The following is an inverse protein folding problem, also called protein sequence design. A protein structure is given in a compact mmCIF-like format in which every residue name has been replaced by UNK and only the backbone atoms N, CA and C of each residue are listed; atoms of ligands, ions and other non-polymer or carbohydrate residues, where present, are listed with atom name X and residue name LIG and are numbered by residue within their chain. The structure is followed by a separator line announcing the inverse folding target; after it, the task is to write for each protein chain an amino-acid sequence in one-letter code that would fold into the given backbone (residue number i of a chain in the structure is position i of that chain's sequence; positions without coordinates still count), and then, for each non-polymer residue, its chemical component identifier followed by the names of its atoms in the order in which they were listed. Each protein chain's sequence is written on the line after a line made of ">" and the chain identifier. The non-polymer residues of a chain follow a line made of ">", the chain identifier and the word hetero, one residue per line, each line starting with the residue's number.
data_IF_037740953368
#
_entry.id   IF_037740953368
#
_cell.length_a   1.000
_cell.length_b   1.000
_cell.length_c   1.000
_cell.angle_alpha   90.00
_cell.angle_beta   90.00
_cell.angle_gamma   90.00
#
_symmetry.space_group_name_H-M   'P 1'
#
loop_
_entity.id
_entity.type
_entity.pdbx_description
1 polymer ?
#
# COMPACT_ATOMS: atom_id res chain seq x y z
N UNK A 1 -3.67 -14.46 -0.92
CA UNK A 1 -3.47 -13.67 -0.68
C UNK A 1 -2.00 -12.78 -0.87
N UNK A 2 -0.98 -13.51 -1.00
CA UNK A 2 0.61 -13.29 -1.33
C UNK A 2 0.27 -13.11 -2.88
N UNK A 3 -0.36 -13.48 -3.40
CA UNK A 3 -0.36 -13.15 -4.60
C UNK A 3 -1.05 -11.88 -5.53
N UNK A 4 -1.89 -11.59 -4.64
CA UNK A 4 -2.54 -10.51 -5.10
C UNK A 4 -1.64 -9.18 -4.18
N UNK A 5 -1.56 -9.26 -2.98
CA UNK A 5 -0.20 -8.45 -2.29
C UNK A 5 1.08 -8.24 -3.96
N UNK A 6 1.82 -8.93 -3.93
CA UNK A 6 2.75 -8.88 -5.45
C UNK A 6 2.40 -8.14 -6.54
N UNK A 7 0.93 -8.61 -6.76
CA UNK A 7 0.58 -7.81 -7.85
C UNK A 7 0.36 -6.27 -7.58
N UNK A 8 -0.22 -5.89 -6.33
CA UNK A 8 -0.37 -4.74 -6.06
C UNK A 8 1.01 -3.72 -5.91
N UNK A 9 2.05 -4.53 -5.68
CA UNK A 9 3.45 -4.15 -5.75
C UNK A 9 4.46 -3.81 -7.35
N UNK A 10 3.36 -4.39 -8.29
CA UNK A 10 4.06 -4.42 -9.34
C UNK A 10 4.80 -5.84 -10.05
N UNK A 11 4.99 -6.95 -9.05
CA UNK A 11 5.29 -7.83 -9.42
C UNK A 11 4.50 -8.87 -10.15
N UNK A 12 5.47 -9.53 -11.57
CA UNK A 12 4.71 -10.06 -12.30
C UNK A 12 4.40 -11.94 -12.18
N UNK A 13 5.48 -12.45 -11.14
CA UNK A 13 5.33 -13.67 -10.81
C UNK A 13 4.04 -14.21 -10.69
N UNK A 14 3.24 -14.21 -10.05
CA UNK A 14 2.36 -14.87 -9.61
C UNK A 14 1.08 -14.49 -10.62
N UNK A 15 0.90 -14.13 -11.82
CA UNK A 15 0.56 -13.77 -13.66
C UNK A 15 1.66 -15.49 -14.27
N UNK A 16 2.68 -15.53 -14.13
CA UNK A 16 3.86 -15.99 -15.01
C UNK A 16 3.08 -17.41 -14.49
N UNK A 17 3.33 -17.76 -13.08
CA UNK A 17 2.58 -19.24 -12.85
C UNK A 17 1.29 -19.30 -13.27
N UNK A 18 -0.10 -18.69 -13.47
CA UNK A 18 -1.26 -19.05 -14.02
C UNK A 18 -1.52 -19.06 -15.48
N UNK A 19 -0.35 -18.70 -16.55
CA UNK A 19 -0.21 -18.93 -17.36
C UNK A 19 -0.83 -20.39 -18.32
N UNK A 20 -0.14 -21.70 -17.55
CA UNK A 20 -1.76 -22.39 -18.09
C UNK A 20 -2.80 -22.85 -17.94
N UNK A 21 -3.45 -22.42 -16.76
CA UNK A 21 -4.50 -22.07 -16.30
C UNK A 21 -5.02 -21.30 -17.26
N UNK A 22 -4.75 -19.82 -17.58
CA UNK A 22 -5.20 -18.98 -18.34
C UNK A 22 -5.75 -19.38 -19.83
N UNK A 23 -4.70 -20.16 -19.88
CA UNK A 23 -4.26 -20.41 -21.72
C UNK A 23 -5.54 -21.63 -21.65
N UNK A 24 -5.58 -22.57 -20.67
CA UNK A 24 -6.62 -23.81 -20.95
C UNK A 24 -8.28 -22.88 -20.55
N UNK A 25 -8.23 -22.10 -19.30
CA UNK A 25 -9.39 -21.52 -19.17
C UNK A 25 -9.74 -20.40 -20.88
N UNK A 26 -9.01 -20.10 -21.00
CA UNK A 26 -9.20 -19.00 -22.31
C UNK A 26 -9.54 -19.87 -23.68
N UNK A 27 -9.21 -21.19 -24.09
CA UNK A 27 -9.29 -22.03 -24.85
C UNK A 27 -11.24 -22.83 -24.91
N UNK A 28 -11.20 -22.67 -23.43
CA UNK A 28 -12.33 -24.23 -23.37
C UNK A 28 -13.55 -23.06 -23.17
N UNK A 29 -13.45 -21.96 -22.45
CA UNK A 29 -14.39 -21.52 -21.75
C UNK A 29 -14.85 -20.02 -22.52
N UNK A 30 -13.84 -19.00 -22.81
CA UNK A 30 -13.78 -18.07 -23.66
C UNK A 30 -13.91 -18.47 -25.13
N UNK A 31 -13.05 -19.20 -25.68
CA UNK A 31 -13.57 -19.44 -27.13
C UNK A 31 -14.31 -20.96 -27.72
N UNK A 32 -14.87 -21.60 -26.62
CA UNK A 32 -15.57 -22.46 -26.61
C UNK A 32 -15.14 -23.77 -27.21
N UNK A 33 -13.41 -23.91 -26.79
CA UNK A 33 -12.50 -25.12 -27.79
C UNK A 33 -11.91 -24.75 -28.96
N UNK A 34 -12.77 -23.44 -29.93
CA UNK A 34 -12.29 -23.15 -31.10
C UNK A 34 -10.71 -22.44 -31.12
N UNK A 35 -10.21 -22.61 -32.40
CA UNK A 35 -8.64 -22.02 -32.11
C UNK A 35 -8.68 -20.86 -32.11
N UNK A 36 -7.49 -20.05 -31.61
CA UNK A 36 -7.37 -19.20 -30.98
C UNK A 36 -6.97 -18.16 -32.45
N UNK A 37 -7.88 -18.16 -33.55
CA UNK A 37 -7.56 -17.12 -34.53
C UNK A 37 -7.97 -15.78 -34.23
N UNK A 38 -7.55 -14.73 -35.21
CA UNK A 38 -8.07 -13.30 -34.71
C UNK A 38 -9.24 -13.00 -34.58
N UNK A 39 -10.11 -13.70 -35.84
CA UNK A 39 -11.39 -13.53 -35.93
C UNK A 39 -12.40 -14.21 -34.69
N UNK A 40 -12.41 -15.52 -34.24
CA UNK A 40 -12.41 -16.18 -33.04
C UNK A 40 -12.32 -15.23 -31.72
N UNK A 41 -11.34 -14.49 -31.51
CA UNK A 41 -11.13 -13.82 -30.44
C UNK A 41 -11.50 -12.68 -30.37
N UNK A 42 -11.67 -12.22 -31.31
CA UNK A 42 -12.99 -10.82 -31.87
C UNK A 42 -14.14 -11.28 -31.33
N UNK A 43 -14.69 -12.07 -32.19
CA UNK A 43 -16.05 -12.26 -31.69
C UNK A 43 -16.61 -13.10 -30.57
N UNK A 44 -15.46 -13.66 -29.72
CA UNK A 44 -15.60 -14.27 -28.39
C UNK A 44 -15.24 -13.23 -27.29
N UNK A 45 -14.72 -11.68 -27.32
CA UNK A 45 -14.44 -10.54 -27.00
C UNK A 45 -16.05 -9.83 -27.66
N UNK A 46 -16.47 -9.75 -28.75
CA UNK A 46 -17.20 -8.82 -28.39
C UNK A 46 -19.06 -9.44 -27.65
N UNK A 47 -19.11 -10.63 -27.87
CA UNK A 47 -19.69 -11.21 -27.12
C UNK A 47 -20.13 -11.00 -25.87
N UNK A 48 -18.70 -11.36 -24.88
CA UNK A 48 -18.64 -11.11 -23.71
C UNK A 48 -18.96 -9.53 -23.17
N UNK A 49 -18.07 -8.23 -24.06
CA UNK A 49 -18.41 -7.05 -23.65
C UNK A 49 -19.51 -6.60 -23.73
N UNK A 50 -20.00 -7.16 -25.23
CA UNK A 50 -22.04 -6.45 -25.13
C UNK A 50 -22.80 -7.08 -23.79
N UNK A 51 -22.60 -8.34 -23.61
CA UNK A 51 -23.07 -8.69 -22.12
C UNK A 51 -22.32 -7.77 -21.07
N UNK A 52 -21.69 -6.84 -20.93
CA UNK A 52 -21.74 -6.01 -20.18
C UNK A 52 -22.27 -4.53 -20.20
N UNK A 53 -23.13 -4.56 -21.09
CA UNK A 53 -23.50 -2.94 -21.57
C UNK A 53 -24.49 -2.60 -20.29
N UNK A 54 -25.51 -3.19 -20.11
CA UNK A 54 -26.44 -2.91 -18.76
C UNK A 54 -25.63 -2.63 -17.85
N UNK A 55 -24.49 -3.57 -17.60
CA UNK A 55 -23.77 -3.02 -16.63
C UNK A 55 -22.86 -1.59 -16.69
N UNK A 56 -22.17 -1.50 -17.57
CA UNK A 56 -21.83 0.06 -17.66
C UNK A 56 -22.60 1.07 -17.63
N UNK A 57 -24.23 1.36 -18.30
CA UNK A 57 -25.30 1.77 -18.24
C UNK A 57 -25.87 2.44 -16.61
N UNK A 58 -25.87 0.73 -15.99
CA UNK A 58 -26.19 1.55 -14.49
C UNK A 58 -25.01 2.38 -13.90
N UNK A 59 -23.80 2.18 -14.54
CA UNK A 59 -22.71 2.93 -13.89
C UNK A 59 -22.09 4.28 -13.74
N UNK A 60 -23.02 4.62 -15.29
CA UNK A 60 -22.52 6.08 -14.95
C UNK A 60 -24.30 6.78 -15.19
N UNK A 61 -25.53 6.31 -14.72
CA UNK A 61 -26.65 6.34 -14.10
C UNK A 61 -26.98 7.29 -13.74
N UNK A 62 -25.74 8.23 -12.44
CA UNK A 62 -26.31 8.59 -11.33
C UNK A 62 -25.04 9.95 -11.76
N UNK A 63 -24.46 10.21 -12.54
CA UNK A 63 -23.27 10.91 -12.43
C UNK A 63 -23.43 11.98 -13.80
N UNK A 64 -23.07 12.84 -14.70
CA UNK A 64 -23.26 13.48 -14.97
C UNK A 64 -21.77 13.69 -16.05
N UNK A 65 -22.38 12.93 -17.42
CA UNK A 65 -21.69 12.74 -18.36
C UNK A 65 -21.22 13.77 -19.22
N UNK A 66 -20.21 14.27 -19.86
CA UNK A 66 -19.67 15.38 -20.65
C UNK A 66 -21.03 15.29 -22.08
N UNK A 67 -21.50 16.85 -22.31
CA UNK A 67 -22.71 16.71 -23.47
C UNK A 67 -21.89 15.79 -24.83
N UNK A 68 -22.97 15.31 -25.65
CA UNK A 68 -22.79 14.49 -26.56
C UNK A 68 -21.71 13.56 -26.64
N UNK A 69 -21.21 12.96 -25.65
CA UNK A 69 -20.37 11.66 -25.21
C UNK A 69 -21.48 10.95 -25.11
N UNK A 70 -21.29 9.77 -25.75
CA UNK A 70 -21.97 8.56 -25.81
C UNK A 70 -21.02 7.34 -25.09
N UNK A 71 -21.24 7.54 -23.42
CA UNK A 71 -20.35 6.97 -22.42
C UNK A 71 -20.33 5.49 -22.46
N UNK A 72 -21.45 4.85 -22.93
CA UNK A 72 -21.74 3.46 -23.06
C UNK A 72 -21.17 2.79 -24.39
N UNK A 73 -21.18 3.44 -25.43
CA UNK A 73 -20.47 2.92 -26.78
C UNK A 73 -19.04 3.49 -26.48
N UNK A 74 -18.92 4.58 -25.94
CA UNK A 74 -16.88 4.64 -25.77
C UNK A 74 -16.73 3.85 -24.47
N UNK A 75 -17.44 3.45 -23.53
CA UNK A 75 -16.37 2.27 -22.95
C UNK A 75 -16.72 0.88 -23.14
N UNK A 76 -17.52 0.69 -23.76
CA UNK A 76 -17.88 -1.07 -24.86
C UNK A 76 -16.72 -1.62 -25.91
N UNK A 77 -16.86 -0.35 -26.60
CA UNK A 77 -15.72 -0.32 -27.25
C UNK A 77 -14.15 -0.10 -27.04
N UNK A 78 -14.05 0.67 -25.95
CA UNK A 78 -12.44 0.56 -25.59
C UNK A 78 -11.75 -0.90 -24.49
N UNK A 79 -13.13 -1.29 -23.96
CA UNK A 79 -12.87 -2.38 -23.44
C UNK A 79 -12.70 -3.37 -24.31
N UNK A 80 -13.77 -3.54 -25.87
CA UNK A 80 -13.36 -4.58 -26.19
C UNK A 80 -11.82 -4.49 -26.89
N UNK A 81 -11.55 -3.21 -27.36
CA UNK A 81 -10.02 -3.44 -27.77
C UNK A 81 -8.88 -4.07 -26.56
N UNK A 82 -9.07 -3.29 -25.96
CA UNK A 82 -8.20 -3.78 -25.22
C UNK A 82 -8.35 -5.50 -24.31
N UNK A 83 -9.69 -5.62 -24.31
CA UNK A 83 -9.96 -7.33 -23.55
C UNK A 83 -9.52 -8.31 -25.24
N UNK A 84 -9.66 -8.12 -26.14
CA UNK A 84 -8.99 -8.54 -27.51
C UNK A 84 -7.73 -8.16 -27.21
N UNK A 85 -6.36 -7.66 -26.87
CA UNK A 85 -5.27 -7.27 -26.93
C UNK A 85 -4.43 -8.37 -25.89
N UNK A 86 -5.45 -8.48 -24.45
CA UNK A 86 -4.68 -9.36 -23.50
C UNK A 86 -5.47 -10.69 -23.64
N UNK A 87 -6.56 -11.30 -24.24
CA UNK A 87 -6.75 -12.50 -24.64
C UNK A 87 -5.68 -12.92 -25.75
N UNK A 88 -5.63 -11.67 -26.92
CA UNK A 88 -4.63 -12.43 -27.89
C UNK A 88 -2.92 -12.71 -27.32
N UNK A 89 -2.65 -12.15 -26.46
CA UNK A 89 -1.29 -12.26 -25.65
C UNK A 89 -1.86 -13.63 -24.88
N UNK A 90 -3.06 -13.90 -23.89
CA UNK A 90 -3.25 -15.06 -22.99
C UNK A 90 -2.86 -16.15 -23.74
N UNK A 91 -3.47 -16.46 -25.43
CA UNK A 91 -3.70 -17.10 -26.08
C UNK A 91 -2.31 -17.46 -26.93
N UNK A 92 -1.70 -16.60 -26.85
CA UNK A 92 -0.42 -17.08 -28.18
C UNK A 92 0.59 -17.16 -27.29
N UNK A 93 1.09 -16.43 -25.81
CA UNK A 93 2.13 -15.72 -25.93
C UNK A 93 2.61 -17.34 -24.85
N UNK A 94 3.95 -17.89 -24.86
CA UNK A 94 4.41 -19.42 -24.97
C UNK A 94 5.71 -18.76 -24.26
N UNK A 95 6.32 -17.89 -23.83
CA UNK A 95 7.96 -17.42 -23.38
C UNK A 95 7.59 -16.82 -21.81
N UNK A 96 9.10 -17.02 -21.55
CA UNK A 96 9.17 -16.58 -19.89
C UNK A 96 8.38 -15.09 -20.14
N UNK A 97 8.61 -13.94 -21.09
CA UNK A 97 7.84 -12.29 -20.80
C UNK A 97 6.50 -12.78 -20.67
N UNK A 98 5.48 -13.81 -20.84
CA UNK A 98 4.11 -13.80 -20.28
C UNK A 98 3.75 -12.99 -19.48
N UNK A 99 3.93 -12.91 -18.09
CA UNK A 99 3.61 -12.54 -16.64
C UNK A 99 3.87 -10.93 -16.89
N UNK A 100 4.86 -10.22 -17.16
CA UNK A 100 5.53 -9.19 -17.02
C UNK A 100 5.04 -8.65 -18.31
N UNK A 101 4.99 -8.79 -19.43
CA UNK A 101 3.61 -8.52 -20.30
C UNK A 101 2.41 -8.00 -20.26
N UNK A 102 1.98 -9.21 -19.67
CA UNK A 102 -0.01 -9.43 -19.10
C UNK A 102 0.25 -8.40 -18.14
N UNK A 103 1.15 -8.55 -17.18
CA UNK A 103 0.64 -7.06 -15.98
C UNK A 103 0.64 -6.10 -16.61
N UNK A 104 1.84 -5.69 -17.89
CA UNK A 104 1.85 -4.07 -18.21
C UNK A 104 0.15 -3.64 -19.26
N UNK A 105 -0.21 -5.20 -20.16
CA UNK A 105 -0.93 -4.87 -20.84
C UNK A 105 -2.76 -4.20 -19.54
N UNK A 106 -2.47 -5.00 -18.84
CA UNK A 106 -3.59 -5.02 -17.66
C UNK A 106 -3.43 -3.47 -16.62
N UNK A 107 -1.81 -2.91 -16.28
CA UNK A 107 -1.95 -1.57 -16.03
C UNK A 107 -2.28 -0.44 -16.92
N UNK A 108 -1.65 -0.24 -18.24
CA UNK A 108 -2.37 0.19 -19.42
C UNK A 108 -3.95 0.29 -19.29
N UNK A 109 -4.17 -0.58 -19.49
CA UNK A 109 -5.47 -0.88 -20.02
C UNK A 109 -6.32 -0.35 -18.57
N UNK A 110 -6.21 -0.29 -17.48
CA UNK A 110 -6.17 0.37 -16.43
C UNK A 110 -6.13 1.82 -15.89
N UNK A 111 -5.15 1.98 -16.38
CA UNK A 111 -4.54 3.83 -16.44
C UNK A 111 -5.60 4.77 -17.65
N UNK A 112 -5.82 3.71 -18.96
CA UNK A 112 -6.12 4.34 -19.75
C UNK A 112 -7.80 4.46 -19.99
N UNK A 113 -8.19 3.15 -19.03
CA UNK A 113 -9.86 3.41 -18.35
C UNK A 113 -10.13 4.47 -17.93
N UNK A 114 -9.40 4.58 -16.74
CA UNK A 114 -9.65 5.70 -15.96
C UNK A 114 -9.10 7.45 -16.32
N UNK A 115 -8.58 7.45 -16.95
CA UNK A 115 -7.96 8.60 -17.58
C UNK A 115 -9.10 8.88 -18.65
N UNK A 116 -9.74 7.83 -19.87
CA UNK A 116 -10.98 7.68 -20.34
C UNK A 116 -12.27 8.71 -19.74
N UNK A 117 -12.84 7.66 -18.85
CA UNK A 117 -13.68 8.13 -18.06
C UNK A 117 -13.63 9.41 -17.01
N UNK A 118 -12.33 10.11 -16.86
CA UNK A 118 -12.64 11.39 -15.82
C UNK A 118 -12.85 12.00 -16.86
N UNK A 119 -12.04 11.60 -18.22
CA UNK A 119 -12.33 12.69 -19.50
C UNK A 119 -13.80 12.94 -19.49
N UNK A 120 -14.34 11.77 -19.94
CA UNK A 120 -15.92 11.38 -20.28
C UNK A 120 -17.05 12.43 -19.18
N UNK A 121 -16.22 12.46 -18.11
CA UNK A 121 -17.18 13.48 -16.79
C UNK A 121 -16.63 14.59 -16.53
N UNK A 122 -15.66 14.99 -17.55
CA UNK A 122 -15.65 16.57 -17.37
C UNK A 122 -14.09 16.67 -16.56
N UNK A 123 -13.35 15.82 -16.18
CA UNK A 123 -12.77 15.75 -15.13
C UNK A 123 -12.97 15.81 -14.03
N UNK A 124 -14.11 15.95 -13.70
CA UNK A 124 -15.03 15.33 -12.25
C UNK A 124 -14.56 14.18 -11.50
N UNK A 125 -13.50 14.28 -10.31
CA UNK A 125 -13.04 13.16 -10.26
C UNK A 125 -13.81 12.37 -9.25
N UNK A 126 -14.86 13.18 -7.94
CA UNK A 126 -15.84 12.74 -7.46
C UNK A 126 -16.49 11.94 -8.16
N UNK A 127 -16.86 11.81 -9.14
CA UNK A 127 -17.87 11.87 -10.06
C UNK A 127 -17.56 10.51 -10.72
N UNK A 128 -16.60 9.93 -10.64
CA UNK A 128 -15.08 9.07 -10.97
C UNK A 128 -15.09 7.94 -9.91
N UNK A 129 -14.98 8.30 -8.94
CA UNK A 129 -14.69 8.26 -7.55
C UNK A 129 -16.45 7.53 -7.44
N UNK A 130 -17.37 8.03 -7.56
CA UNK A 130 -18.81 7.76 -7.32
C UNK A 130 -19.46 6.01 -8.16
N UNK A 131 -18.60 6.34 -9.77
CA UNK A 131 -19.00 5.12 -10.45
C UNK A 131 -18.43 3.67 -9.86
N UNK A 132 -16.88 4.42 -9.51
CA UNK A 132 -16.11 3.02 -8.89
C UNK A 132 -16.48 2.82 -8.13
N UNK A 133 -17.00 3.39 -7.11
CA UNK A 133 -17.38 3.14 -5.66
C UNK A 133 -18.75 2.29 -5.83
N UNK A 134 -19.74 2.73 -6.56
CA UNK A 134 -21.31 1.87 -6.77
C UNK A 134 -20.65 0.47 -7.58
N UNK A 135 -19.66 0.63 -8.37
CA UNK A 135 -19.35 -0.66 -8.92
C UNK A 135 -18.69 -1.54 -7.96
N UNK A 136 -17.81 -1.34 -6.74
CA UNK A 136 -17.29 -2.01 -6.13
C UNK A 136 -18.41 -2.78 -5.19
N UNK A 137 -18.97 -1.48 -4.41
CA UNK A 137 -20.21 -2.28 -3.65
C UNK A 137 -21.48 -3.19 -4.31
N UNK A 138 -21.44 -3.33 -5.41
CA UNK A 138 -22.62 -4.15 -6.45
C UNK A 138 -21.74 -5.48 -6.61
N UNK A 139 -20.74 -5.13 -6.79
CA UNK A 139 -19.69 -6.72 -7.04
C UNK A 139 -19.13 -7.49 -5.82
N UNK A 140 -19.43 -6.49 -4.76
CA UNK A 140 -19.06 -7.17 -3.39
C UNK A 140 -20.46 -7.71 -2.71
N UNK A 141 -21.69 -7.82 -3.29
CA UNK A 141 -22.26 -7.97 -2.87
C UNK A 141 -22.69 -9.57 -1.92
N UNK A 142 -22.77 -10.11 -0.72
CA UNK A 142 -22.78 -11.39 -0.15
C UNK A 142 -20.74 -11.12 0.71
N UNK A 143 -20.21 -10.58 0.38
CA UNK A 143 -18.47 -10.31 0.68
C UNK A 143 -19.13 -9.53 2.54
N UNK A 144 -18.13 -10.27 3.31
CA UNK A 144 -18.15 -8.78 4.58
C UNK A 144 -18.27 -8.07 4.67
N UNK A 145 -18.83 -7.21 4.82
CA UNK A 145 -18.82 -5.37 5.07
C UNK A 145 -17.65 -4.84 5.33
N UNK A 146 -17.10 -5.38 6.35
CA UNK A 146 -15.49 -4.64 7.18
C UNK A 146 -14.90 -4.77 5.70
N UNK A 147 -14.50 -5.72 4.97
CA UNK A 147 -13.42 -6.47 4.28
C UNK A 147 -14.20 -5.18 2.86
N UNK A 148 -15.16 -5.16 2.49
CA UNK A 148 -15.60 -3.74 1.56
C UNK A 148 -15.41 -2.88 1.94
N UNK A 149 -15.38 -2.24 3.03
CA UNK A 149 -14.99 -0.95 3.40
C UNK A 149 -13.76 -0.93 3.66
N UNK A 150 -13.09 -1.32 3.83
CA UNK A 150 -11.39 -1.78 4.02
C UNK A 150 -10.85 -1.52 2.41
N UNK A 151 -11.26 -2.26 1.86
CA UNK A 151 -10.97 -2.54 0.05
C UNK A 151 -11.68 -1.57 -0.75
N UNK A 152 -12.40 -0.49 -0.36
CA UNK A 152 -12.97 0.59 -0.94
C UNK A 152 -12.20 1.95 -0.50
N UNK A 153 -11.67 1.90 0.82
CA UNK A 153 -10.98 2.68 1.53
C UNK A 153 -9.38 3.00 1.20
N UNK A 154 -9.01 1.82 0.60
CA UNK A 154 -7.44 1.51 0.28
C UNK A 154 -7.70 1.72 -0.89
N UNK A 155 -8.66 1.60 -2.03
CA UNK A 155 -8.53 1.73 -3.33
C UNK A 155 -8.86 3.30 -3.58
N UNK A 156 -9.33 3.75 -2.17
CA UNK A 156 -9.99 5.31 -2.74
C UNK A 156 -8.68 6.08 -2.43
N UNK A 157 -8.00 5.72 -2.08
CA UNK A 157 -6.35 6.15 -1.68
C UNK A 157 -5.45 6.17 -2.57
N UNK A 158 -5.96 5.22 -3.06
CA UNK A 158 -4.49 4.57 -4.23
C UNK A 158 -5.60 5.46 -5.65
N UNK A 159 -6.53 5.65 -5.75
CA UNK A 159 -7.33 6.05 -7.20
C UNK A 159 -6.80 7.93 -6.69
N UNK A 160 -6.73 8.30 -5.46
CA UNK A 160 -6.36 9.84 -5.87
C UNK A 160 -5.45 9.83 -6.13
N UNK A 161 -3.98 9.28 -5.76
CA UNK A 161 -2.77 9.20 -6.07
C UNK A 161 -2.20 9.36 -7.79
N UNK A 162 -3.11 8.26 -8.12
CA UNK A 162 -3.38 7.76 -9.47
C UNK A 162 -4.02 9.16 -10.01
N UNK A 163 -4.56 9.29 -9.98
CA UNK A 163 -5.78 10.38 -10.49
C UNK A 163 -4.81 11.54 -10.13
N UNK A 164 -3.78 12.25 -9.23
CA UNK A 164 -3.14 13.39 -9.36
C UNK A 164 -2.21 13.20 -9.99
N UNK A 165 -1.66 11.61 -10.24
CA UNK A 165 0.09 11.43 -11.10
C UNK A 165 -0.48 11.14 -12.23
N UNK A 166 -1.59 11.19 -13.10
CA UNK A 166 -2.28 10.16 -14.33
C UNK A 166 -1.49 10.41 -15.58
N UNK A 167 -0.88 8.85 -15.49
CA UNK A 167 0.39 8.50 -16.45
C UNK A 167 0.31 8.93 -18.22
N UNK A 168 -1.29 8.80 -18.28
CA UNK A 168 -2.19 9.16 -19.64
C UNK A 168 -2.38 9.94 -20.34
N UNK A 169 -1.31 10.81 -20.90
CA UNK A 169 -2.33 12.12 -21.83
C UNK A 169 -3.28 11.97 -22.33
N UNK A 170 -4.27 13.15 -22.98
CA UNK A 170 -5.78 13.11 -23.25
C UNK A 170 -5.25 12.63 -24.43
N UNK A 171 -4.66 13.21 -25.04
CA UNK A 171 -4.48 12.81 -27.19
C UNK A 171 -4.26 11.07 -26.90
N UNK A 172 -3.96 10.45 -25.95
CA UNK A 172 -4.10 8.61 -26.01
C UNK A 172 -5.61 8.06 -25.73
N UNK A 173 -6.39 8.86 -25.19
CA UNK A 173 -7.88 8.50 -24.53
C UNK A 173 -8.66 9.14 -25.70
N UNK A 174 -8.80 10.53 -26.18
CA UNK A 174 -9.49 10.95 -27.18
C UNK A 174 -9.51 10.11 -28.46
N UNK A 175 -8.92 9.47 -29.20
CA UNK A 175 -9.41 8.43 -30.16
C UNK A 175 -10.95 7.38 -29.95
N UNK A 176 -10.60 6.97 -28.48
CA UNK A 176 -11.80 5.86 -27.89
C UNK A 176 -12.72 7.07 -27.34
N UNK A 177 -13.25 8.22 -27.67
CA UNK A 177 -14.31 9.10 -26.97
C UNK A 177 -15.41 9.14 -28.40
N UNK A 178 -16.72 8.23 -28.55
CA UNK A 178 -17.47 8.73 -29.34
C UNK A 178 -18.60 9.08 -28.92
N UNK A 179 -19.08 9.78 -29.36
CA UNK A 179 -20.29 11.01 -29.72
C UNK A 179 -21.47 10.24 -30.05
N UNK A 180 -22.47 10.88 -29.99
CA UNK A 180 -23.95 10.53 -30.26
C UNK A 180 -24.09 11.13 -31.19
N UNK A 181 -24.92 9.89 -32.18
CA UNK A 181 -24.70 10.67 -33.43
C UNK A 181 -23.40 9.78 -34.66
N UNK A 182 -21.96 9.41 -33.91
CA UNK A 182 -21.25 8.78 -34.56
C UNK A 182 -21.63 8.03 -35.67
N UNK A 183 -20.90 7.27 -36.76
CA UNK A 183 -21.32 6.46 -37.07
C UNK A 183 -21.00 4.87 -36.98
N UNK A 184 -21.49 3.87 -36.48
CA UNK A 184 -20.73 2.53 -36.10
C UNK A 184 -19.59 2.47 -36.80
N UNK A 185 -18.55 2.12 -35.98
CA UNK A 185 -17.27 2.06 -36.83
C UNK A 185 -17.26 0.30 -37.33
N UNK A 186 -16.70 -0.10 -38.19
CA UNK A 186 -17.17 -1.22 -38.88
C UNK A 186 -15.93 -2.02 -37.74
N UNK A 187 -16.35 -3.23 -37.23
CA UNK A 187 -14.92 -3.70 -36.56
C UNK A 187 -13.71 -3.75 -37.44
N UNK A 188 -12.37 -3.50 -37.35
CA UNK A 188 -11.67 -3.03 -38.23
C UNK A 188 -11.54 -4.90 -38.64
N UNK A 189 -11.38 -5.21 -39.37
CA UNK A 189 -10.78 -6.54 -40.02
C UNK A 189 -9.07 -6.66 -40.35
N UNK A 190 -8.71 -5.34 -40.33
CA UNK A 190 -7.21 -5.49 -40.74
C UNK A 190 -6.65 -6.98 -39.68
N UNK A 191 -5.42 -7.42 -39.87
CA UNK A 191 -4.61 -8.12 -39.47
C UNK A 191 -4.02 -7.66 -38.11
N UNK A 192 -3.97 -8.05 -37.16
CA UNK A 192 -2.91 -7.23 -35.85
C UNK A 192 -1.39 -7.93 -36.41
N UNK A 193 -1.04 -7.11 -37.29
CA UNK A 193 0.52 -6.79 -37.42
C UNK A 193 1.12 -6.61 -36.03
N UNK A 194 1.32 -7.10 -35.34
CA UNK A 194 2.67 -6.77 -34.20
C UNK A 194 3.65 -6.18 -34.79
N UNK A 195 3.21 -5.02 -34.94
CA UNK A 195 3.74 -3.41 -35.05
C UNK A 195 5.13 -3.85 -33.99
N UNK A 196 5.82 -4.52 -34.47
CA UNK A 196 7.11 -4.52 -34.02
C UNK A 196 8.03 -3.37 -34.52
N UNK A 197 7.59 -2.17 -34.11
CA UNK A 197 8.15 -0.73 -33.70
C UNK A 197 9.84 -1.33 -33.34
N UNK A 198 10.67 -1.85 -34.02
CA UNK A 198 12.24 -1.61 -33.60
C UNK A 198 12.19 0.15 -33.45
N UNK A 199 12.04 0.56 -32.29
CA UNK A 199 12.92 1.15 -31.52
C UNK A 199 13.87 1.06 -31.40
N UNK A 200 15.09 1.21 -31.74
CA UNK A 200 16.67 1.03 -31.24
C UNK A 200 16.47 1.49 -29.82
N UNK A 201 16.96 1.15 -29.26
CA UNK A 201 16.90 1.25 -27.66
C UNK A 201 17.95 2.13 -27.46
N UNK A 202 17.59 3.01 -27.18
CA UNK A 202 18.44 4.14 -26.09
C UNK A 202 18.48 3.22 -24.50
N UNK A 203 20.02 2.95 -23.81
CA UNK A 203 19.88 2.40 -22.74
C UNK A 203 19.18 2.77 -21.52
N UNK A 204 18.41 1.95 -20.50
CA UNK A 204 17.76 2.09 -19.63
C UNK A 204 18.36 3.26 -17.93
N UNK A 205 18.92 4.44 -18.69
CA UNK A 205 19.01 5.33 -17.41
C UNK A 205 17.94 5.11 -16.60
N UNK A 206 17.75 4.31 -15.59
CA UNK A 206 17.27 4.28 -14.16
C UNK A 206 17.30 5.15 -13.62
N UNK A 207 16.66 6.50 -13.87
CA UNK A 207 15.92 7.90 -12.86
C UNK A 207 15.19 8.36 -13.45
N UNK A 208 13.91 7.60 -12.69
CA UNK A 208 12.61 8.49 -12.68
C UNK A 208 11.36 7.58 -12.31
N UNK A 209 11.79 6.75 -11.82
CA UNK A 209 10.11 5.80 -11.01
C UNK A 209 9.59 6.79 -10.23
N UNK A 210 8.43 6.75 -10.23
CA UNK A 210 7.50 7.35 -9.19
C UNK A 210 7.99 6.89 -7.74
N UNK A 211 7.84 7.54 -7.10
CA UNK A 211 8.15 7.48 -5.40
C UNK A 211 6.82 6.12 -5.26
N UNK A 212 7.37 5.21 -4.71
CA UNK A 212 6.52 4.00 -3.92
C UNK A 212 6.35 4.48 -2.49
N UNK A 213 5.48 4.53 -2.38
CA UNK A 213 5.42 4.91 -0.40
C UNK A 213 4.70 3.54 -0.25
N UNK A 214 5.31 2.83 0.98
CA UNK A 214 5.45 1.38 1.59
C UNK A 214 3.44 1.28 2.33
N UNK A 215 3.61 0.17 1.70
CA UNK A 215 2.81 -0.98 2.47
C UNK A 215 3.32 -2.05 2.75
N UNK A 216 4.13 -2.00 3.40
CA UNK A 216 4.84 -3.60 3.87
C UNK A 216 3.39 -4.33 4.16
N UNK A 217 4.02 -5.68 3.81
CA UNK A 217 2.72 -6.84 3.73
C UNK A 217 3.89 -8.04 4.38
N UNK A 218 4.72 -7.51 5.81
CA UNK A 218 5.78 -8.23 6.08
C UNK A 218 5.27 -8.68 7.18
N UNK A 219 3.56 -8.73 7.88
CA UNK A 219 2.93 -9.22 9.03
C UNK A 219 1.98 -10.55 8.68
N UNK A 220 2.65 -11.38 7.64
CA UNK A 220 1.55 -12.43 7.82
C UNK A 220 2.50 -14.35 8.26
N UNK A 221 3.78 -14.12 8.11
CA UNK A 221 4.61 -14.70 8.42
C UNK A 221 5.62 -14.96 9.88
N UNK A 222 4.99 -15.40 10.75
CA UNK A 222 6.09 -15.21 12.13
C UNK A 222 6.77 -16.25 11.83
N UNK A 223 8.31 -16.24 11.66
CA UNK A 223 9.05 -16.84 12.20
C UNK A 223 10.44 -16.21 13.22
N UNK A 224 10.21 -16.17 14.48
CA UNK A 224 10.88 -15.76 15.31
C UNK A 224 12.36 -15.83 15.18
N UNK A 225 13.50 -15.27 15.34
CA UNK A 225 14.87 -15.94 15.93
C UNK A 225 14.81 -16.81 17.27
N UNK A 226 16.04 -17.14 17.60
CA UNK A 226 15.83 -18.03 19.22
C UNK A 226 16.94 -17.13 19.65
N UNK A 227 16.79 -17.49 20.89
CA UNK A 227 17.75 -16.24 22.10
C UNK A 227 18.86 -16.00 22.03
N UNK A 228 19.70 -15.59 21.73
CA UNK A 228 21.10 -15.35 22.23
C UNK A 228 21.18 -14.74 23.55
N UNK A 229 22.36 -15.83 24.92
CA UNK A 229 22.54 -15.52 25.86
C UNK A 229 22.79 -14.24 26.33
N UNK A 230 22.49 -13.37 27.59
CA UNK A 230 22.82 -12.89 28.30
C UNK A 230 24.42 -12.87 29.36
N UNK A 231 25.59 -11.54 28.72
CA UNK A 231 26.44 -11.04 29.42
C UNK A 231 27.62 -10.93 28.90
N UNK A 232 27.96 -9.35 29.41
CA UNK A 232 29.55 -9.34 29.14
C UNK A 232 29.66 -7.98 28.65
N UNK A 233 29.98 -6.91 29.63
CA UNK A 233 30.72 -5.41 29.88
C UNK A 233 31.88 -5.87 28.91
N UNK A 234 32.67 -5.20 27.81
CA UNK A 234 33.65 -4.04 28.16
C UNK A 234 34.39 -3.10 27.31
N UNK A 235 34.93 -2.39 27.79
CA UNK A 235 35.42 -0.83 26.91
C UNK A 235 36.45 -0.53 26.16
N UNK A 236 36.34 0.57 25.51
CA UNK A 236 37.49 0.96 24.62
C UNK A 236 38.48 -0.11 24.22
N UNK A 237 38.77 -0.87 23.21
CA UNK A 237 40.06 -0.45 22.50
C UNK A 237 40.32 -0.44 20.95
N UNK A 238 41.28 0.39 20.54
CA UNK A 238 41.31 0.67 19.12
C UNK A 238 42.18 -0.34 18.65
N UNK A 239 41.74 -0.62 17.68
CA UNK A 239 42.54 -1.95 17.52
C UNK A 239 42.22 -2.62 16.05
N UNK A 240 42.57 -2.36 14.64
CA UNK A 240 42.29 -3.05 13.44
C UNK A 240 42.51 -4.30 13.73
N UNK A 241 41.34 -5.09 13.62
CA UNK A 241 41.09 -6.50 13.42
C UNK A 241 39.80 -6.92 12.50
N UNK A 242 39.93 -7.07 11.38
CA UNK A 242 38.50 -6.91 10.47
C UNK A 242 37.91 -8.57 11.32
N UNK A 243 37.29 -8.64 12.08
CA UNK A 243 36.87 -9.28 12.85
C UNK A 243 35.06 -9.56 11.49
N UNK A 244 35.38 -10.53 11.20
CA UNK A 244 34.45 -10.76 9.99
C UNK A 244 32.83 -10.74 10.02
N UNK A 245 32.66 -9.96 10.33
CA UNK A 245 30.76 -9.62 11.12
C UNK A 245 29.99 -10.99 10.40
N UNK A 246 29.55 -11.95 11.28
CA UNK A 246 29.04 -13.01 11.07
C UNK A 246 27.70 -12.87 10.08
N UNK A 247 27.28 -11.63 9.87
CA UNK A 247 25.99 -11.62 8.39
C UNK A 247 26.72 -11.35 7.25
N UNK A 248 28.50 -11.49 7.25
CA UNK A 248 29.10 -11.08 5.73
C UNK A 248 29.05 -12.41 5.01
N UNK A 249 29.10 -13.35 5.61
CA UNK A 249 29.22 -14.77 5.31
C UNK A 249 27.53 -15.39 4.73
N UNK A 250 26.39 -14.59 5.23
CA UNK A 250 25.34 -15.30 4.94
C UNK A 250 24.61 -14.03 4.03
N UNK A 251 25.51 -13.44 3.06
CA UNK A 251 25.22 -12.64 2.31
C UNK A 251 26.10 -12.71 1.08
N UNK A 252 25.86 -12.86 -0.33
CA UNK A 252 26.51 -11.98 -1.83
C UNK A 252 27.96 -11.65 -1.22
N UNK A 253 28.99 -11.79 -1.45
CA UNK A 253 29.97 -11.24 -1.47
C UNK A 253 30.34 -9.66 -2.31
N UNK A 254 29.20 -9.31 -3.05
CA UNK A 254 29.07 -8.32 -3.75
C UNK A 254 28.47 -7.30 -3.12
N UNK A 255 27.57 -7.90 -1.51
CA UNK A 255 26.87 -6.92 -1.07
C UNK A 255 27.42 -6.61 0.00
N UNK A 256 28.79 -7.28 0.97
CA UNK A 256 29.51 -7.26 1.92
C UNK A 256 29.99 -5.64 1.55
N UNK A 257 30.54 -5.19 0.99
CA UNK A 257 30.82 -3.54 0.75
C UNK A 257 29.97 -2.91 0.78
N UNK A 258 28.65 -2.92 0.46
CA UNK A 258 27.49 -2.17 0.14
C UNK A 258 26.95 -1.75 1.42
N UNK A 259 26.50 -2.86 2.39
CA UNK A 259 26.29 -3.51 3.81
C UNK A 259 27.15 -2.36 4.73
N UNK A 260 28.38 -2.70 4.57
CA UNK A 260 29.64 -2.30 5.55
C UNK A 260 29.52 -0.14 5.17
N UNK A 261 28.98 -0.10 4.07
CA UNK A 261 29.53 1.31 3.55
C UNK A 261 27.66 2.04 4.43
N UNK A 262 26.43 1.06 4.04
CA UNK A 262 25.34 1.49 4.59
C UNK A 262 25.22 1.69 6.20
N UNK A 263 25.85 0.82 7.04
CA UNK A 263 26.18 0.86 7.71
C UNK A 263 26.36 1.86 8.71
N UNK A 264 27.38 2.31 7.59
CA UNK A 264 28.40 3.13 8.20
C UNK A 264 28.18 5.09 7.99
N UNK A 265 27.52 4.51 6.74
CA UNK A 265 26.50 5.96 6.45
C UNK A 265 24.91 5.99 7.62
N UNK A 266 24.30 5.13 7.87
CA UNK A 266 23.63 5.41 8.58
C UNK A 266 23.87 5.65 10.53
N UNK A 267 25.13 5.26 10.34
CA UNK A 267 25.72 5.70 11.92
C UNK A 267 25.64 7.62 11.92
N UNK A 268 25.84 7.96 11.14
CA UNK A 268 26.32 9.10 10.87
C UNK A 268 25.00 9.73 10.32
N UNK A 269 23.38 9.29 10.34
CA UNK A 269 22.32 9.95 9.87
C UNK A 269 21.91 10.09 11.57
N UNK A 270 21.25 11.71 11.62
CA UNK A 270 20.73 12.17 12.40
C UNK A 270 19.21 11.41 13.14
N UNK A 271 19.32 11.44 14.81
CA UNK A 271 17.99 9.98 15.03
C UNK A 271 16.81 11.12 14.66
N UNK A 272 15.90 10.49 14.07
CA UNK A 272 14.91 10.82 13.76
C UNK A 272 14.07 11.74 15.45
N UNK A 273 13.67 12.87 15.33
CA UNK A 273 13.30 13.38 16.30
C UNK A 273 11.68 12.43 16.96
N UNK A 274 11.37 12.62 18.17
CA UNK A 274 10.35 11.75 18.38
C UNK A 274 8.80 12.31 18.00
N UNK A 275 8.27 10.95 17.36
CA UNK A 275 7.01 11.34 16.53
C UNK A 275 6.15 12.22 17.46
N UNK A 276 5.01 13.19 16.59
CA UNK A 276 4.10 13.98 17.48
C UNK A 276 2.87 12.57 18.05
N UNK A 277 2.55 12.80 19.09
CA UNK A 277 1.39 12.40 19.75
C UNK A 277 0.26 12.31 18.76
N UNK A 278 -0.22 13.33 18.01
CA UNK A 278 -1.30 12.99 16.78
C UNK A 278 -1.31 11.77 15.94
N UNK A 279 0.61 11.64 15.37
CA UNK A 279 1.06 11.02 14.67
C UNK A 279 0.77 9.34 15.31
N UNK A 280 1.32 9.21 16.78
CA UNK A 280 1.30 8.09 17.13
C UNK A 280 -0.33 7.69 17.81
N UNK A 281 -0.90 8.23 17.80
CA UNK A 281 -2.30 8.28 18.26
C UNK A 281 -3.45 7.39 17.13
N UNK A 282 -2.65 7.80 16.03
CA UNK A 282 -3.79 7.22 14.38
C UNK A 282 -2.98 5.56 13.90
N UNK A 283 -1.58 5.33 14.83
CA UNK A 283 -0.93 4.28 14.85
C UNK A 283 -1.86 3.16 14.91
N UNK A 284 -1.91 2.07 14.48
CA UNK A 284 -2.54 0.51 15.11
C UNK A 284 -2.10 -0.19 16.23
N UNK A 285 -2.66 -0.51 17.59
CA UNK A 285 -2.20 -0.91 18.78
C UNK A 285 -0.90 -1.76 18.74
N UNK A 286 -0.58 -2.73 17.92
CA UNK A 286 0.01 -3.01 17.41
C UNK A 286 1.33 -2.84 17.72
N UNK A 287 1.61 -1.33 16.72
CA UNK A 287 2.87 -1.16 16.03
C UNK A 287 2.97 0.51 16.97
N UNK A 288 1.51 0.65 17.78
CA UNK A 288 1.90 1.74 19.12
C UNK A 288 2.94 0.32 20.08
N UNK A 289 2.78 -0.25 20.06
CA UNK A 289 3.74 -1.25 21.45
C UNK A 289 4.68 -1.48 20.98
N UNK A 290 5.15 -1.58 19.77
CA UNK A 290 5.99 -2.11 18.92
C UNK A 290 7.30 -0.90 18.70
N UNK A 291 6.41 0.32 18.41
CA UNK A 291 7.25 1.59 17.82
C UNK A 291 7.53 2.67 19.10
N UNK A 292 6.85 2.46 20.20
CA UNK A 292 7.56 2.70 21.39
C UNK A 292 8.44 1.97 21.77
N UNK A 293 9.66 2.61 21.77
CA UNK A 293 10.93 2.59 22.30
C UNK A 293 10.15 3.07 23.54
N UNK A 294 9.90 2.29 24.65
CA UNK A 294 9.62 2.79 26.65
C UNK A 294 9.11 3.48 26.47
N UNK A 295 7.64 3.49 26.07
CA UNK A 295 6.24 3.46 27.16
C UNK A 295 6.19 4.45 28.24
N UNK A 296 5.37 5.50 28.22
CA UNK A 296 5.66 6.46 29.26
C UNK A 296 6.71 6.21 30.56
N UNK A 297 7.70 6.32 30.70
CA UNK A 297 8.70 5.39 31.56
C UNK A 297 8.13 5.62 32.94
N UNK A 298 7.44 4.11 33.43
CA UNK A 298 6.58 4.60 35.21
C UNK A 298 7.53 4.71 35.97
N UNK A 299 9.09 4.40 35.54
CA UNK A 299 9.99 4.12 36.85
C UNK A 299 10.66 5.79 37.19
N UNK A 300 10.28 6.14 38.49
CA UNK A 300 10.25 7.50 39.24
C UNK A 300 12.07 7.64 38.84
N UNK A 301 13.13 6.46 39.00
CA UNK A 301 14.16 6.63 38.89
C UNK A 301 15.30 7.34 37.58
N UNK A 302 14.22 6.33 36.28
CA UNK A 302 14.34 7.42 35.17
C UNK A 302 14.61 8.60 34.61
N UNK A 303 12.68 8.69 35.26
CA UNK A 303 12.43 10.18 35.40
C UNK A 303 13.09 11.10 35.50
N UNK A 304 13.24 11.03 37.06
CA UNK A 304 14.73 11.84 37.51
C UNK A 304 15.93 12.14 36.98
N UNK A 305 15.99 10.79 36.59
CA UNK A 305 17.72 11.04 35.71
C UNK A 305 17.91 11.90 34.44
N UNK A 306 16.58 11.51 33.73
CA UNK A 306 16.76 12.05 32.84
C UNK A 306 16.31 13.56 32.97
N UNK A 307 15.42 13.85 33.96
CA UNK A 307 15.26 15.73 34.25
C UNK A 307 17.34 16.08 35.03
N UNK A 308 17.61 15.46 35.91
CA UNK A 308 18.82 16.30 35.70
C UNK A 308 19.67 16.17 35.02
N UNK A 309 19.95 15.00 33.95
CA UNK A 309 20.79 15.52 32.89
C UNK A 309 20.22 16.37 32.02
N UNK A 310 18.83 16.87 31.54
CA UNK A 310 18.34 17.64 31.06
C UNK A 310 18.66 19.14 31.56
N UNK A 311 18.49 19.27 33.10
CA UNK A 311 18.68 20.68 33.74
C UNK A 311 19.82 20.88 33.83
N UNK A 312 21.23 20.07 33.37
CA UNK A 312 22.43 20.04 33.68
C UNK A 312 22.82 20.16 35.30
N UNK A 313 21.98 19.33 35.94
CA UNK A 313 22.19 18.67 37.68
C UNK A 313 22.72 17.91 38.11
N UNK A 314 23.90 17.21 38.63
CA UNK A 314 24.40 16.54 39.35
C UNK A 314 24.11 15.72 40.74
N UNK A 315 23.47 14.54 41.14
CA UNK A 315 23.59 14.25 42.19
C UNK A 315 24.60 14.96 43.16
N UNK A 316 24.47 15.02 44.03
CA UNK A 316 25.19 15.53 45.78
C UNK A 316 26.40 13.75 45.75
N UNK A 317 25.54 12.73 45.88
CA UNK A 317 25.83 11.46 45.79
C UNK A 317 26.37 11.08 44.46
N UNK A 318 26.36 9.77 44.24
CA UNK A 318 26.21 8.72 43.15
C UNK A 318 25.13 8.69 42.13
N UNK A 319 25.12 8.71 40.92
CA UNK A 319 23.89 8.22 40.33
C UNK A 319 22.94 7.19 40.45
N UNK A 320 24.10 6.03 40.60
CA UNK A 320 23.92 5.05 41.39
C UNK A 320 22.55 5.13 43.01
N UNK A 321 23.46 5.69 43.92
CA UNK A 321 22.73 5.87 44.93
C UNK A 321 21.88 6.40 45.14
N UNK A 322 21.52 7.70 43.84
CA UNK A 322 20.70 8.24 43.94
C UNK A 322 19.05 7.55 43.04
N UNK A 323 19.68 6.50 42.34
CA UNK A 323 18.42 5.69 41.92
C UNK A 323 18.09 4.34 43.02
N UNK A 324 18.98 3.87 43.74
CA UNK A 324 18.63 3.42 44.56
C UNK A 324 17.63 4.35 45.99
N UNK A 325 18.08 5.45 45.89
CA UNK A 325 17.14 6.20 46.82
C UNK A 325 15.84 6.41 46.44
N UNK A 326 15.39 6.72 45.13
CA UNK A 326 14.36 6.66 44.46
C UNK A 326 13.50 5.30 44.34
N UNK A 327 13.82 4.15 44.24
CA UNK A 327 13.29 3.20 44.62
C UNK A 327 13.17 2.50 45.98
N UNK A 328 13.73 3.34 46.88
CA UNK A 328 12.77 2.98 48.17
C UNK A 328 11.89 2.93 47.98
N UNK A 329 10.51 1.86 49.00
CA UNK A 329 9.86 1.60 48.35
C UNK A 329 8.52 3.09 49.11
N UNK A 330 9.12 3.56 50.16
CA UNK A 330 8.53 4.52 50.53
C UNK A 330 8.50 5.91 49.81
N UNK A 331 9.23 6.19 49.22
CA UNK A 331 9.27 6.99 47.88
C UNK A 331 8.40 6.19 46.66
N UNK A 332 8.32 5.08 46.52
CA UNK A 332 7.66 4.49 45.38
C UNK A 332 6.41 4.72 45.61
N UNK A 333 5.71 4.66 46.45
CA UNK A 333 4.69 4.91 47.63
C UNK A 333 4.12 6.00 47.56
N UNK A 334 4.72 6.98 47.79
CA UNK A 334 4.21 8.43 48.18
C UNK A 334 4.31 8.73 46.46
N UNK A 335 5.21 8.68 45.51
CA UNK A 335 5.27 9.13 43.80
C UNK A 335 3.81 8.34 43.61
N UNK A 336 3.11 7.08 43.94
CA UNK A 336 2.42 6.35 43.09
C UNK A 336 1.11 6.74 44.11
N UNK A 337 0.58 7.38 45.04
CA UNK A 337 0.29 8.39 45.51
C UNK A 337 -0.60 9.52 44.91
N UNK A 338 0.77 10.41 45.13
CA UNK A 338 1.02 11.81 44.55
C UNK A 338 -0.05 11.82 42.56
N UNK A 339 0.71 10.59 42.36
CA UNK A 339 0.37 10.47 40.46
C UNK A 339 -1.37 10.02 40.47
N UNK A 340 -1.79 9.53 41.33
CA UNK A 340 -3.21 9.07 41.72
C UNK A 340 -4.37 10.12 41.78
N UNK A 341 -3.33 11.15 42.75
CA UNK A 341 -4.15 12.13 43.06
C UNK A 341 -3.82 14.01 41.51
N UNK A 342 -3.10 13.79 41.23
CA UNK A 342 -2.61 14.48 40.12
C UNK A 342 -3.69 14.00 38.60
N UNK A 343 -3.67 12.58 38.76
CA UNK A 343 -4.57 12.37 37.65
C UNK A 343 -6.38 12.39 37.92
N UNK A 344 -6.53 11.96 39.13
CA UNK A 344 -8.16 12.10 39.30
C UNK A 344 -8.54 13.47 39.21
N UNK A 345 -7.17 14.65 40.13
CA UNK A 345 -7.71 16.31 39.43
C UNK A 345 -8.24 16.40 37.94
N UNK A 346 -7.05 15.83 37.20
CA UNK A 346 -7.38 16.18 35.80
C UNK A 346 -8.53 15.70 35.24
N UNK A 347 -9.26 14.13 35.73
CA UNK A 347 -10.20 13.97 35.50
C UNK A 347 -11.40 14.55 35.29
N UNK A 348 -11.49 15.53 37.00
CA UNK A 348 -12.06 16.61 37.23
C UNK A 348 -12.42 17.76 36.53
N UNK A 349 -11.31 18.35 36.37
CA UNK A 349 -10.70 20.04 36.07
C UNK A 349 -10.53 20.03 34.42
N UNK A 350 -9.90 19.06 33.83
CA UNK A 350 -9.54 18.82 32.40
C UNK A 350 -10.93 19.44 31.20
N UNK A 351 -10.84 20.84 30.64
CA UNK A 351 -12.17 20.78 29.48
C UNK A 351 -11.58 20.11 28.89
N UNK A 352 -10.66 19.46 28.29
CA UNK A 352 -10.69 18.35 27.11
C UNK A 352 -10.81 16.62 27.47
N UNK A 353 -11.32 16.62 29.00
CA UNK A 353 -11.73 15.10 29.53
C UNK A 353 -12.73 15.11 28.86
N UNK A 354 -12.91 14.08 28.61
CA UNK A 354 -15.12 13.36 27.42
C UNK A 354 -14.49 11.85 27.96
N UNK A 355 -15.87 11.54 29.35
CA UNK A 355 -15.70 10.54 30.07
C UNK A 355 -16.39 9.34 29.30
N UNK A 356 -17.35 10.03 28.40
CA UNK A 356 -17.40 8.65 26.91
C UNK A 356 -16.57 8.45 25.85
N UNK A 357 -15.40 8.84 26.11
CA UNK A 357 -14.26 8.58 25.19
C UNK A 357 -13.25 7.63 25.86
N UNK A 358 -13.35 8.08 27.37
CA UNK A 358 -12.38 7.33 28.51
C UNK A 358 -13.11 6.58 29.53
N UNK A 359 -13.71 6.00 29.06
CA UNK A 359 -14.87 5.04 30.00
C UNK A 359 -14.37 4.53 31.45
N UNK A 360 -13.34 4.16 31.30
CA UNK A 360 -12.45 3.54 32.03
C UNK A 360 -11.27 4.20 32.94
N UNK A 361 -11.81 5.25 32.91
CA UNK A 361 -10.30 5.93 33.46
C UNK A 361 -11.39 6.28 35.17
N UNK A 362 -12.46 6.09 35.31
CA UNK A 362 -13.45 6.38 36.47
C UNK A 362 -13.05 5.07 37.33
N UNK A 363 -13.11 3.78 36.58
CA UNK A 363 -12.93 2.78 36.71
C UNK A 363 -11.34 2.24 37.95
N UNK A 364 -10.18 3.34 37.56
CA UNK A 364 -9.09 2.91 37.57
C UNK A 364 -9.05 3.75 38.71
N UNK A 365 -9.08 5.07 38.69
CA UNK A 365 -8.75 6.28 39.26
C UNK A 365 -10.07 7.34 40.30
N UNK A 366 -11.31 7.10 39.93
CA UNK A 366 -12.26 7.33 41.34
C UNK A 366 -12.09 6.56 42.31
N UNK A 367 -12.37 6.91 43.52
CA UNK A 367 -12.30 6.18 45.07
C UNK A 367 -13.54 5.64 45.21
N UNK A 368 -13.24 4.97 45.34
CA UNK A 368 -14.53 3.70 46.42
C UNK A 368 -15.04 4.87 47.00
N UNK A 369 -16.29 4.76 47.10
CA UNK A 369 -17.28 5.80 48.21
C UNK A 369 -16.81 5.34 49.85
#
# INVERSE_FOLDING_TARGET
>A
MVDVVMLLHGHFQPLQRLQPQLRSFFHQHYLGGQEPTPGNIRMATHTLITGLEEYVRESFSLVQVQPGVDIIRTNLEFLQEQFNSIAAHVLHCTDSGFGARLLELCNQGLFECLALNLHCLGGQQMELAAVINGRIRRMSRGVNPSLVSWLTTMMGLRLQVVLEHMPVGPDAILRYVRRIGDPPQPLSEEPMEVQGSERTSPEPQRENASPAPGTTAEEAMSRGPPPAPEGGSQEEQDGASAETEPWAAAVPPEWVPIIQQDIQSQRKVKPQPPLSDAYLSGMPAKRRKTMQGEGPQLLLSEAVSRAAKAAGARPLTSPESLSRDLEAPEVQESYRQQLRADIQKRLQEDPNYNPQRFPSAHRAFAEDP
#
